data_IF_387552897951
#
_entry.id   IF_387552897951
#
_cell.length_a   1.000
_cell.length_b   1.000
_cell.length_c   1.000
_cell.angle_alpha   90.00
_cell.angle_beta   90.00
_cell.angle_gamma   90.00
#
_symmetry.space_group_name_H-M   'P 1'
#
loop_
_entity.id
_entity.type
_entity.pdbx_description
1 polymer ?
#
# COMPACT_ATOMS: atom_id res chain seq x y z
N UNK A 1 -7.36 -0.08 16.79
CA UNK A 1 -8.30 0.83 16.38
C UNK A 1 -8.73 0.40 14.45
N UNK A 2 -9.53 0.73 14.43
CA UNK A 2 -9.82 -0.06 12.98
C UNK A 2 -10.17 1.20 11.90
N UNK A 3 -10.28 0.82 10.51
CA UNK A 3 -10.57 1.82 9.89
C UNK A 3 -12.16 2.53 9.78
N UNK A 4 -12.00 3.18 9.53
CA UNK A 4 -13.64 4.02 8.91
C UNK A 4 -14.66 2.94 9.04
N UNK A 5 -15.81 2.89 9.25
CA UNK A 5 -17.15 1.86 9.56
C UNK A 5 -17.47 1.79 7.97
N UNK A 6 -17.15 3.08 7.68
CA UNK A 6 -17.96 3.16 6.07
C UNK A 6 -17.12 2.76 5.03
N UNK A 7 -15.31 3.19 5.09
CA UNK A 7 -14.63 2.74 4.16
C UNK A 7 -14.39 0.97 4.03
N UNK A 8 -14.28 0.56 5.99
CA UNK A 8 -14.55 -0.88 5.54
C UNK A 8 -16.16 -1.61 4.69
N UNK A 9 -17.11 -1.50 4.85
CA UNK A 9 -18.28 -1.56 4.16
C UNK A 9 -18.12 -1.46 2.99
N UNK A 10 -17.45 -0.61 2.16
CA UNK A 10 -17.00 -0.33 1.02
C UNK A 10 -16.15 -1.26 0.10
N UNK A 11 -15.06 -1.53 0.97
CA UNK A 11 -14.24 -2.55 0.47
C UNK A 11 -14.88 -3.90 0.85
N UNK A 12 -15.54 -4.03 1.79
CA UNK A 12 -16.11 -5.45 2.22
C UNK A 12 -16.78 -5.99 0.53
N UNK A 13 -18.05 -4.39 0.51
CA UNK A 13 -18.70 -5.01 -0.77
C UNK A 13 -18.15 -4.83 -2.21
N UNK A 14 -16.86 -4.58 -2.16
CA UNK A 14 -16.36 -4.38 -3.64
C UNK A 14 -15.57 -6.06 -3.60
N UNK A 15 -15.70 -6.89 -2.76
CA UNK A 15 -14.91 -8.44 -2.83
C UNK A 15 -13.79 -8.03 -3.37
N UNK A 16 -12.35 -6.95 -3.42
CA UNK A 16 -11.17 -6.89 -3.43
C UNK A 16 -10.48 -7.37 -1.97
N UNK A 17 -9.06 -8.09 -2.53
CA UNK A 17 -8.34 -8.02 -1.30
C UNK A 17 -7.94 -7.14 -1.06
N UNK A 18 -7.85 -6.71 0.19
CA UNK A 18 -7.06 -5.70 0.75
C UNK A 18 -6.31 -5.96 2.34
N UNK A 19 -5.63 -5.43 3.04
CA UNK A 19 -5.03 -5.61 3.75
C UNK A 19 -4.95 -4.05 5.00
N UNK A 20 -5.43 -4.37 5.86
CA UNK A 20 -5.66 -3.39 7.15
C UNK A 20 -4.32 -2.87 7.76
N UNK A 21 -4.14 -1.55 7.66
CA UNK A 21 -2.62 -1.26 8.71
C UNK A 21 -3.04 -0.10 9.57
N UNK A 22 -2.68 -1.25 10.90
CA UNK A 22 -2.85 0.51 11.71
C UNK A 22 -1.38 1.07 11.97
N UNK A 23 -1.08 1.83 12.34
CA UNK A 23 -0.37 3.02 12.22
C UNK A 23 -0.63 4.14 13.46
N UNK A 24 0.81 4.36 13.87
CA UNK A 24 0.63 5.65 14.73
C UNK A 24 0.07 6.75 14.03
N UNK A 25 -0.19 7.85 14.67
CA UNK A 25 -0.72 9.14 13.84
C UNK A 25 0.40 10.04 12.72
N UNK A 26 -0.46 9.68 11.53
CA UNK A 26 0.22 10.41 10.89
C UNK A 26 -0.63 11.47 9.29
N UNK A 27 -0.09 12.64 9.36
CA UNK A 27 -1.19 13.83 8.72
C UNK A 27 -0.34 13.72 7.38
N UNK A 28 0.45 13.14 6.89
CA UNK A 28 0.84 13.21 5.35
C UNK A 28 1.23 11.97 4.85
N UNK A 29 1.13 11.76 3.35
CA UNK A 29 1.51 10.40 3.07
C UNK A 29 3.02 10.36 3.53
N UNK A 30 3.85 11.00 3.17
CA UNK A 30 5.57 11.22 3.74
C UNK A 30 5.48 10.52 5.06
N UNK A 31 4.91 11.30 6.02
CA UNK A 31 4.94 10.56 7.57
C UNK A 31 4.32 9.21 7.82
N UNK A 32 3.46 8.72 6.77
CA UNK A 32 2.98 7.56 6.89
C UNK A 32 3.93 6.23 6.24
N UNK A 33 4.92 7.20 5.03
CA UNK A 33 5.78 6.10 4.53
C UNK A 33 6.97 6.01 5.31
N UNK A 34 7.39 6.52 6.05
CA UNK A 34 8.42 6.79 7.24
C UNK A 34 8.08 6.08 8.16
N UNK A 35 6.58 6.05 8.72
CA UNK A 35 6.41 5.79 10.03
C UNK A 35 6.04 4.13 9.46
N UNK A 36 5.46 3.34 8.41
CA UNK A 36 5.73 2.04 7.89
C UNK A 36 6.92 1.66 7.13
N UNK A 37 7.88 2.29 7.37
CA UNK A 37 9.46 1.55 6.53
C UNK A 37 8.73 1.70 4.90
N UNK A 38 7.75 2.14 4.37
CA UNK A 38 7.53 2.21 3.22
C UNK A 38 8.42 2.82 2.06
N UNK A 39 8.67 2.58 0.46
CA UNK A 39 8.85 3.77 -0.33
C UNK A 39 8.24 4.46 -0.31
N UNK A 40 8.29 5.71 -0.90
CA UNK A 40 7.35 6.92 -1.17
C UNK A 40 6.83 6.47 -2.54
N UNK A 41 7.13 5.34 -3.58
CA UNK A 41 5.92 5.44 -4.33
C UNK A 41 5.06 4.58 -4.04
N UNK A 42 5.14 3.33 -2.88
CA UNK A 42 4.49 3.03 -2.15
C UNK A 42 2.83 3.07 -1.50
N UNK A 43 2.90 4.38 -1.44
CA UNK A 43 2.14 5.49 -0.95
C UNK A 43 1.55 6.32 -1.87
N UNK A 44 0.21 6.47 -1.66
CA UNK A 44 -0.53 6.90 -2.55
C UNK A 44 -0.72 8.61 -1.57
N UNK A 45 -0.89 9.37 -2.23
CA UNK A 45 -0.64 11.02 -1.96
C UNK A 45 -2.35 11.11 -2.85
N UNK A 46 -2.89 11.65 -1.73
CA UNK A 46 -4.42 12.24 -2.44
C UNK A 46 -4.35 14.02 -2.57
N UNK A 47 -5.05 14.38 -3.35
CA UNK A 47 -4.84 16.31 -3.85
C UNK A 47 -6.16 16.38 -4.09
N UNK A 48 -7.17 16.92 -3.47
CA UNK A 48 -8.47 17.58 -4.08
C UNK A 48 -8.06 18.70 -5.07
N UNK A 49 -8.42 18.08 -6.34
CA UNK A 49 -8.43 19.38 -7.40
C UNK A 49 -9.79 20.03 -7.57
N UNK A 50 -9.74 21.63 -7.47
CA UNK A 50 -11.19 22.21 -8.72
C UNK A 50 -10.63 22.07 -9.83
N UNK A 51 -11.37 21.67 -10.52
CA UNK A 51 -11.42 22.10 -12.31
C UNK A 51 -12.49 22.67 -12.46
N UNK A 52 -12.27 23.68 -13.22
CA UNK A 52 -13.43 24.63 -13.51
C UNK A 52 -14.61 24.71 -11.91
N UNK A 53 -15.64 24.12 -12.23
CA UNK A 53 -16.74 24.01 -11.19
C UNK A 53 -17.04 23.15 -10.64
N UNK A 54 -16.04 22.08 -10.60
CA UNK A 54 -16.37 20.53 -10.36
C UNK A 54 -14.99 20.17 -9.51
N UNK A 55 -14.83 19.30 -8.45
CA UNK A 55 -13.98 18.98 -7.49
C UNK A 55 -13.55 17.17 -7.87
N UNK A 56 -12.63 16.78 -7.89
CA UNK A 56 -11.96 16.15 -8.71
C UNK A 56 -10.54 15.40 -7.90
N UNK A 57 -10.49 14.10 -6.67
CA UNK A 57 -9.73 13.63 -6.24
C UNK A 57 -8.51 13.11 -7.76
N UNK A 58 -7.51 13.36 -6.55
CA UNK A 58 -6.00 12.71 -7.78
C UNK A 58 -5.50 12.25 -7.01
N UNK A 59 -4.64 11.12 -7.55
CA UNK A 59 -4.53 10.25 -6.74
C UNK A 59 -2.83 9.95 -7.65
N UNK A 60 -1.69 9.66 -7.07
CA UNK A 60 -0.29 9.83 -7.35
C UNK A 60 0.44 9.45 -6.29
N UNK A 61 1.74 8.99 -6.67
CA UNK A 61 2.72 8.28 -5.72
C UNK A 61 3.66 8.94 -4.59
N UNK A 62 3.46 9.38 -3.68
CA UNK A 62 4.38 10.26 -2.84
C UNK A 62 5.33 11.30 -2.62
N UNK A 63 6.59 10.12 -3.80
CA UNK A 63 7.30 10.69 -4.45
C UNK A 63 7.13 12.03 -5.30
N UNK A 64 6.03 11.78 -6.52
CA UNK A 64 5.32 12.63 -7.03
C UNK A 64 4.95 13.66 -6.93
N UNK A 65 5.04 15.11 -7.67
CA UNK A 65 3.79 16.39 -7.70
C UNK A 65 3.43 16.55 -8.43
N UNK A 66 1.87 17.07 -8.42
CA UNK A 66 0.64 16.89 -9.58
C UNK A 66 1.65 17.90 -10.38
N UNK A 67 1.07 17.57 -12.16
CA UNK A 67 2.08 18.96 -13.06
C UNK A 67 0.16 19.23 -13.19
N UNK A 68 -0.07 20.49 -13.13
CA UNK A 68 -1.29 20.90 -13.02
C UNK A 68 -1.87 21.17 -14.53
N UNK A 69 -0.24 21.63 -15.76
CA UNK A 69 -0.45 21.93 -16.98
C UNK A 69 -1.70 20.57 -17.78
N UNK A 70 -0.30 19.24 -17.51
CA UNK A 70 -0.78 17.97 -18.13
C UNK A 70 -2.14 17.80 -17.02
N UNK A 71 -3.01 18.06 -15.51
CA UNK A 71 -3.79 17.83 -15.10
C UNK A 71 -5.30 18.27 -16.14
N UNK A 72 -5.01 19.56 -16.37
CA UNK A 72 -5.61 20.99 -17.33
C UNK A 72 -6.53 19.57 -18.30
N UNK A 73 -5.18 19.54 -19.12
CA UNK A 73 -5.19 18.65 -20.19
C UNK A 73 -6.02 17.36 -20.17
N UNK A 74 -5.67 16.77 -19.19
CA UNK A 74 -6.39 15.43 -18.71
C UNK A 74 -7.89 14.99 -18.12
N UNK A 75 -7.80 16.48 -17.84
CA UNK A 75 -9.39 16.87 -17.43
C UNK A 75 -10.59 17.40 -18.58
N UNK A 76 -9.87 18.04 -19.17
CA UNK A 76 -10.22 19.50 -20.64
C UNK A 76 -10.29 19.99 -19.49
N UNK A 77 -10.30 20.69 -18.70
CA UNK A 77 -10.93 21.80 -17.88
C UNK A 77 -10.32 23.09 -18.73
N UNK A 78 -11.03 24.33 -18.39
CA UNK A 78 -10.34 25.45 -18.73
C UNK A 78 -9.16 26.14 -17.45
N UNK A 79 -9.65 25.58 -16.59
CA UNK A 79 -8.79 26.48 -15.01
C UNK A 79 -8.91 24.55 -14.30
N UNK A 80 -7.65 24.72 -13.65
CA UNK A 80 -7.12 23.81 -12.68
C UNK A 80 -6.58 24.40 -11.36
N UNK A 81 -6.74 23.92 -10.25
CA UNK A 81 -5.95 24.54 -9.11
C UNK A 81 -6.21 23.73 -7.58
N UNK A 82 -5.26 23.76 -6.88
CA UNK A 82 -5.64 23.27 -5.83
C UNK A 82 -5.97 24.16 -4.83
N UNK A 83 -7.07 23.50 -4.32
CA UNK A 83 -7.99 24.68 -3.28
C UNK A 83 -7.30 24.73 -1.96
N UNK A 84 -7.71 25.61 -1.11
CA UNK A 84 -7.27 25.81 -0.14
C UNK A 84 -7.61 24.38 0.82
N UNK A 85 -7.26 24.25 2.08
CA UNK A 85 -7.63 23.28 3.19
C UNK A 85 -8.88 23.88 3.31
N UNK A 86 -9.60 25.04 3.52
CA UNK A 86 -10.81 25.92 4.48
C UNK A 86 -11.80 25.11 3.02
N UNK A 87 -11.39 25.14 1.67
CA UNK A 87 -12.88 25.06 0.96
C UNK A 87 -12.64 23.44 1.03
N UNK A 88 -11.70 22.55 1.05
CA UNK A 88 -11.70 20.94 1.45
C UNK A 88 -12.26 20.57 2.48
N UNK A 89 -12.59 21.51 3.80
CA UNK A 89 -13.19 20.96 5.38
C UNK A 89 -14.35 21.74 4.80
N UNK A 90 -14.73 22.43 3.99
CA UNK A 90 -16.35 23.07 3.62
C UNK A 90 -17.33 22.23 2.98
N UNK A 91 -16.70 21.73 1.53
CA UNK A 91 -16.82 20.62 0.44
C UNK A 91 -17.06 19.36 1.14
N UNK A 92 -15.85 19.00 1.58
CA UNK A 92 -16.01 17.23 2.30
C UNK A 92 -16.06 16.87 3.50
N UNK A 93 -16.62 18.18 4.13
CA UNK A 93 -16.52 18.08 6.30
C UNK A 93 -16.15 17.43 6.35
N UNK A 94 -14.55 17.37 6.14
CA UNK A 94 -13.45 16.78 6.56
C UNK A 94 -12.72 17.28 7.45
N UNK A 95 -11.53 16.94 8.44
CA UNK A 95 -10.67 17.52 8.99
C UNK A 95 -9.32 17.63 8.24
N UNK A 96 -8.28 18.58 7.84
CA UNK A 96 -7.14 18.82 7.27
C UNK A 96 -6.18 17.48 7.52
N UNK A 97 -5.67 16.85 6.28
CA UNK A 97 -4.97 15.74 6.31
C UNK A 97 -5.79 14.21 6.05
N UNK A 98 -7.34 14.63 6.52
CA UNK A 98 -8.04 13.16 6.67
C UNK A 98 -8.66 13.26 5.50
N UNK A 99 -8.05 13.37 4.21
CA UNK A 99 -8.65 13.11 2.96
C UNK A 99 -8.54 11.57 2.83
N UNK A 100 -9.63 10.94 2.67
CA UNK A 100 -9.53 9.70 2.26
C UNK A 100 -9.53 9.24 0.19
N UNK A 101 -8.87 8.25 0.16
CA UNK A 101 -8.55 7.81 -1.21
C UNK A 101 -9.70 7.57 -2.15
N UNK A 102 -10.76 7.50 -1.26
CA UNK A 102 -11.84 6.44 -1.88
C UNK A 102 -12.91 7.89 -1.85
N UNK A 103 -12.93 7.81 -3.57
CA UNK A 103 -13.36 9.35 -3.96
C UNK A 103 -15.02 9.09 -3.97
N UNK A 104 -15.15 8.03 -4.63
CA UNK A 104 -16.71 7.49 -4.86
C UNK A 104 -17.38 7.56 -3.49
N UNK A 105 -16.81 7.82 -1.96
CA UNK A 105 -17.37 7.84 -0.72
C UNK A 105 -18.05 9.63 -0.54
N UNK A 106 -17.33 10.14 -1.20
CA UNK A 106 -17.28 11.79 -1.52
C UNK A 106 -18.09 12.26 -2.64
N UNK A 107 -18.75 11.26 -3.39
CA UNK A 107 -18.96 11.43 -4.66
C UNK A 107 -18.33 12.51 -5.21
N UNK A 108 -17.09 11.71 -5.57
CA UNK A 108 -15.70 12.68 -6.39
C UNK A 108 -15.86 11.61 -7.10
N UNK A 109 -15.42 12.39 -8.73
CA UNK A 109 -15.00 11.57 -9.87
C UNK A 109 -13.07 11.39 -9.00
N UNK A 110 -12.59 10.09 -9.43
CA UNK A 110 -10.89 9.59 -9.15
C UNK A 110 -10.05 9.76 -10.32
N UNK A 111 -9.08 10.66 -10.21
CA UNK A 111 -8.03 10.47 -11.52
C UNK A 111 -6.93 9.84 -10.86
N UNK A 112 -6.33 8.84 -11.25
CA UNK A 112 -5.16 8.32 -10.72
C UNK A 112 -3.67 8.24 -11.54
N UNK A 113 -3.20 8.75 -11.33
CA UNK A 113 -1.58 9.15 -11.97
C UNK A 113 -0.95 7.60 -12.56
N UNK A 114 -0.50 7.63 -13.79
CA UNK A 114 -0.34 5.86 -14.33
C UNK A 114 0.94 5.48 -13.59
N UNK A 115 1.80 6.40 -13.09
CA UNK A 115 3.16 5.71 -11.88
C UNK A 115 2.38 5.24 -10.84
N UNK A 116 1.29 4.59 -10.83
CA UNK A 116 0.87 3.92 -9.47
C UNK A 116 0.87 2.59 -9.91
N UNK A 117 1.05 2.14 -11.51
CA UNK A 117 1.14 1.04 -11.97
C UNK A 117 2.15 0.13 -11.52
N UNK A 118 3.71 0.89 -11.64
CA UNK A 118 4.72 0.46 -11.20
C UNK A 118 4.45 0.34 -10.05
N UNK A 119 3.86 -0.07 -9.27
CA UNK A 119 4.02 -0.57 -7.35
C UNK A 119 2.70 -1.85 -7.59
N UNK A 120 3.47 -3.05 -7.29
CA UNK A 120 2.57 -4.09 -7.03
C UNK A 120 1.13 -3.57 -5.95
N UNK A 121 1.74 -3.09 -5.02
CA UNK A 121 0.74 -2.92 -3.56
C UNK A 121 0.81 -1.53 -3.10
N UNK A 122 0.03 -0.75 -3.19
CA UNK A 122 -0.07 1.03 -2.58
C UNK A 122 -0.79 1.28 -1.45
N UNK A 123 0.01 1.89 -0.18
CA UNK A 123 -1.00 2.46 0.65
C UNK A 123 -1.83 3.06 0.95
N UNK A 124 -2.85 3.29 0.86
CA UNK A 124 -4.31 3.79 0.58
C UNK A 124 -4.69 4.72 1.83
N UNK A 125 -4.91 5.98 1.68
CA UNK A 125 -5.85 6.40 2.92
C UNK A 125 -7.42 6.45 3.62
N UNK A 126 -7.28 5.92 4.28
CA UNK A 126 -8.94 5.65 4.79
C UNK A 126 -9.68 6.69 5.39
N UNK A 127 -8.73 8.06 5.66
CA UNK A 127 -9.15 9.30 5.79
C UNK A 127 -8.98 9.27 7.78
N UNK A 128 -8.76 7.77 7.87
CA UNK A 128 -8.64 7.67 9.30
C UNK A 128 -6.85 8.57 9.50
N UNK A 129 -6.46 8.95 10.64
CA UNK A 129 -5.18 9.21 10.95
C UNK A 129 -3.89 8.01 11.62
N UNK A 130 -4.88 7.13 11.87
CA UNK A 130 -3.84 6.30 12.50
C UNK A 130 -4.22 4.26 11.30
N UNK A 131 -4.76 4.69 10.35
CA UNK A 131 -5.19 3.32 9.79
C UNK A 131 -5.16 3.43 8.49
N UNK A 132 -4.82 2.64 7.43
CA UNK A 132 -4.58 2.76 6.32
C UNK A 132 -4.89 1.25 5.28
N UNK A 133 -4.97 0.98 4.04
CA UNK A 133 -5.14 -0.08 3.79
C UNK A 133 -4.17 -0.21 2.66
N UNK A 134 -3.89 -1.17 2.42
CA UNK A 134 -3.00 -1.67 1.24
C UNK A 134 -3.54 -2.71 0.34
N UNK A 135 -3.56 -2.38 -0.74
CA UNK A 135 -4.17 -3.09 -2.25
C UNK A 135 -3.55 -3.14 -3.10
N UNK A 136 -4.01 -3.60 -4.17
CA UNK A 136 -2.99 -3.46 -5.27
C UNK A 136 -4.01 -2.42 -5.95
N UNK A 137 -2.95 -1.19 -7.22
CA UNK A 137 -3.48 -0.45 -8.05
C UNK A 137 -4.25 -0.69 -8.62
N UNK A 138 -4.09 -1.85 -9.49
CA UNK A 138 -4.97 -2.42 -10.51
C UNK A 138 -5.83 -2.02 -9.98
N UNK A 139 -6.38 -3.13 -8.80
CA UNK A 139 -7.82 -3.22 -8.21
C UNK A 139 -8.26 -2.17 -7.71
N UNK A 140 -7.67 -1.29 -6.71
CA UNK A 140 -8.14 0.12 -6.63
C UNK A 140 -8.73 0.78 -7.41
N UNK A 141 -7.87 1.21 -8.97
CA UNK A 141 -8.37 2.16 -10.00
C UNK A 141 -9.90 1.21 -10.91
N UNK A 142 -9.67 -0.32 -10.26
CA UNK A 142 -11.06 -0.63 -10.70
C UNK A 142 -12.49 -0.58 -10.11
N UNK A 143 -11.89 -0.53 -8.68
CA UNK A 143 -13.49 -0.42 -7.81
C UNK A 143 -13.92 1.18 -7.90
N UNK A 144 -12.72 2.13 -7.84
CA UNK A 144 -13.08 3.48 -7.87
C UNK A 144 -13.37 3.77 -9.43
N UNK A 145 -13.53 3.01 -10.59
CA UNK A 145 -13.83 3.39 -12.02
C UNK A 145 -12.76 4.71 -12.33
N UNK A 146 -11.28 4.62 -11.37
CA UNK A 146 -10.75 5.96 -11.88
C UNK A 146 -10.09 5.84 -12.92
N UNK A 147 -10.61 7.12 -13.60
CA UNK A 147 -9.81 7.70 -15.03
C UNK A 147 -8.31 7.72 -14.65
N UNK A 148 -7.52 7.31 -15.75
CA UNK A 148 -5.95 7.19 -15.93
C UNK A 148 -5.30 8.04 -16.59
N UNK A 149 -4.20 8.87 -16.05
CA UNK A 149 -3.64 9.39 -16.72
C UNK A 149 -2.10 10.35 -16.31
N UNK A 150 -1.15 10.54 -17.28
CA UNK A 150 0.24 10.60 -17.08
C UNK A 150 0.22 12.54 -16.22
N UNK A 151 -0.12 12.64 -15.11
CA UNK A 151 -0.27 13.82 -14.66
C UNK A 151 1.11 14.00 -13.68
N UNK A 152 1.67 13.26 -13.24
CA UNK A 152 2.51 13.31 -12.56
C UNK A 152 4.09 13.74 -13.19
N UNK A 153 4.85 14.79 -12.04
CA UNK A 153 6.33 15.01 -12.73
C UNK A 153 7.03 14.97 -11.32
N UNK A 154 8.25 14.89 -11.35
CA UNK A 154 9.32 14.59 -10.31
C UNK A 154 9.23 15.54 -9.45
N UNK A 155 8.96 15.39 -8.33
CA UNK A 155 9.19 16.15 -6.98
C UNK A 155 10.25 16.84 -6.71
N UNK A 156 11.08 16.41 -7.26
CA UNK A 156 12.70 17.41 -6.63
C UNK A 156 12.61 17.26 -5.46
N UNK A 157 12.11 16.48 -4.27
CA UNK A 157 12.50 15.54 -2.84
C UNK A 157 13.82 15.39 -2.53
N UNK A 158 14.92 16.32 -2.36
CA UNK A 158 15.92 16.35 -1.95
C UNK A 158 15.65 14.76 -0.46
N UNK A 159 15.63 13.93 -0.12
CA UNK A 159 15.51 12.97 0.88
C UNK A 159 16.52 13.33 1.56
N UNK A 160 16.58 13.99 2.89
CA UNK A 160 17.18 14.08 3.82
C UNK A 160 18.35 13.11 4.26
N UNK A 161 19.31 12.65 4.23
CA UNK A 161 20.57 11.91 3.90
C UNK A 161 20.14 10.90 5.13
N UNK A 162 19.73 11.56 6.68
CA UNK A 162 19.14 10.34 7.69
C UNK A 162 17.95 9.25 6.85
N UNK A 163 17.31 10.19 6.32
CA UNK A 163 15.70 9.41 5.96
C UNK A 163 16.37 8.48 5.41
N UNK A 164 17.20 7.94 4.24
CA UNK A 164 17.95 7.91 3.20
C UNK A 164 18.53 6.54 3.81
N UNK A 165 19.20 6.64 5.03
CA UNK A 165 20.05 6.04 5.39
C UNK A 165 19.17 4.86 6.46
N UNK A 166 18.09 5.23 7.02
CA UNK A 166 17.23 4.98 7.66
C UNK A 166 16.55 3.49 6.71
N UNK A 167 15.75 4.25 5.91
CA UNK A 167 14.89 3.51 4.37
C UNK A 167 16.07 1.92 3.96
N UNK A 168 17.41 2.24 3.50
CA UNK A 168 18.10 1.50 3.23
C UNK A 168 18.71 0.33 4.05
N UNK A 169 18.28 0.85 5.81
CA UNK A 169 19.16 -0.12 6.96
C UNK A 169 17.25 -1.08 6.77
N UNK A 170 16.13 -0.21 6.82
CA UNK A 170 15.21 -0.99 6.61
C UNK A 170 15.18 -2.02 5.78
N UNK A 171 15.18 -1.74 4.05
CA UNK A 171 15.17 -3.06 3.91
C UNK A 171 16.29 -4.10 3.46
N UNK A 172 17.19 -4.18 3.51
CA UNK A 172 18.29 -4.90 4.12
C UNK A 172 17.85 -5.76 5.13
N UNK A 173 17.11 -5.02 5.93
CA UNK A 173 16.60 -6.39 7.61
C UNK A 173 15.23 -6.86 6.91
N UNK A 174 14.57 -6.43 5.94
CA UNK A 174 13.75 -7.10 5.63
C UNK A 174 13.86 -8.74 4.81
N UNK A 175 15.05 -8.15 3.74
CA UNK A 175 15.39 -9.15 3.16
C UNK A 175 16.17 -10.22 3.72
N UNK A 176 16.66 -10.05 4.73
CA UNK A 176 17.31 -11.17 5.52
C UNK A 176 16.44 -11.87 6.68
N UNK A 177 15.34 -11.48 6.54
CA UNK A 177 13.96 -12.44 7.29
C UNK A 177 13.66 -12.79 6.26
N UNK A 178 13.49 -13.06 4.89
CA UNK A 178 12.83 -13.45 4.26
C UNK A 178 13.67 -15.10 3.26
N UNK A 179 15.00 -14.77 3.74
CA UNK A 179 15.57 -15.86 3.45
C UNK A 179 15.57 -17.37 4.23
N UNK A 180 15.14 -18.55 3.39
CA UNK A 180 14.84 -19.85 4.24
C UNK A 180 16.29 -20.18 4.97
N UNK A 181 15.97 -20.39 6.37
CA UNK A 181 16.86 -21.04 7.07
C UNK A 181 16.97 -22.86 6.77
N UNK A 182 18.27 -22.81 5.43
CA UNK A 182 18.38 -24.20 5.40
C UNK A 182 18.95 -24.86 6.49
N UNK A 183 18.30 -25.79 6.91
CA UNK A 183 19.20 -26.72 8.18
C UNK A 183 19.59 -27.43 7.48
N UNK A 184 20.70 -27.76 7.80
CA UNK A 184 21.87 -28.87 7.22
C UNK A 184 21.60 -29.61 8.33
N UNK A 185 20.96 -30.80 8.29
CA UNK A 185 20.89 -31.78 9.50
C UNK A 185 22.60 -32.40 9.24
N UNK A 186 23.54 -32.37 9.99
CA UNK A 186 24.74 -33.26 9.67
C UNK A 186 24.63 -34.83 10.65
N UNK A 187 23.82 -35.54 9.51
CA UNK A 187 24.27 -36.88 9.88
C UNK A 187 25.73 -37.13 10.52
N UNK A 188 25.95 -37.60 11.56
CA UNK A 188 27.00 -38.53 12.23
C UNK A 188 27.33 -39.86 11.67
N UNK A 189 28.05 -40.71 10.86
CA UNK A 189 27.93 -42.18 11.13
C UNK A 189 28.47 -42.94 12.53
N UNK A 190 27.44 -43.76 12.86
CA UNK A 190 27.76 -44.37 13.79
C UNK A 190 28.18 -46.32 13.56
N UNK A 191 29.38 -46.55 13.82
CA UNK A 191 29.93 -47.49 13.99
C UNK A 191 29.09 -49.01 13.75
N UNK A 192 29.53 -49.76 13.23
CA UNK A 192 29.27 -51.51 13.36
C UNK A 192 30.00 -51.51 14.61
N UNK A 193 28.74 -52.83 15.13
CA UNK A 193 29.40 -53.95 15.86
C UNK A 193 28.44 -55.55 15.73
N UNK A 194 28.57 -56.51 15.01
CA UNK A 194 28.12 -57.52 14.98
C UNK A 194 27.81 -58.52 16.06
N UNK A 195 26.97 -59.11 16.06
CA UNK A 195 26.65 -60.67 17.17
C UNK A 195 25.67 -60.99 16.77
N UNK A 196 25.54 -62.25 15.67
CA UNK A 196 25.36 -64.13 15.73
C UNK A 196 24.11 -64.46 16.83
N UNK A 197 23.74 -64.97 16.66
CA UNK A 197 22.90 -66.55 16.83
C UNK A 197 21.14 -66.23 17.50
N UNK A 198 20.24 -66.99 17.27
CA UNK A 198 20.31 -68.57 16.70
C UNK A 198 18.64 -68.64 17.02
N UNK A 199 18.26 -69.68 15.59
CA UNK A 199 17.21 -70.63 15.51
C UNK A 199 16.26 -71.03 16.53
N UNK A 200 14.91 -71.13 16.04
CA UNK A 200 14.50 -72.10 15.84
C UNK A 200 12.71 -71.78 15.36
N UNK A 201 11.73 -72.21 14.93
CA UNK A 201 11.29 -73.30 14.29
C UNK A 201 10.11 -73.38 14.89
N UNK A 202 9.06 -73.08 14.61
CA UNK A 202 7.93 -74.18 14.64
C UNK A 202 6.47 -73.35 14.23
N UNK A 203 6.09 -73.79 13.10
CA UNK A 203 4.88 -74.44 12.46
C UNK A 203 3.64 -74.69 13.63
N UNK A 204 2.68 -74.47 12.69
CA UNK A 204 0.64 -74.76 13.23
C UNK A 204 0.16 -73.71 12.69
N UNK A 205 -0.53 -73.88 11.68
CA UNK A 205 -1.23 -74.82 11.17
C UNK A 205 -3.04 -74.18 11.71
N UNK A 206 -3.86 -73.87 10.93
CA UNK A 206 -5.36 -73.91 10.74
C UNK A 206 -6.38 -73.75 11.96
N UNK A 207 -7.46 -73.09 11.49
CA UNK A 207 -8.43 -73.00 10.47
C UNK A 207 -8.91 -71.59 9.99
#
# INVERSE_FOLDING_TARGET
MAIPAKVKSYLDKSGIDYEEIAHKTVFTAYDAAQTLKKKLNEVAKNLLIEADKIHVLVILPADKKVDLGKLKKALGAKKVSIPKEQVMVKVLKIKPGSLSSFGKLHKLEVLVDKAMLGTKKVLFSTGSFTDSVLMKAKDFIKMEEAKLANVAMNAGYKIPVKVKNQMKKAVASNQKKSAPKNKKKSGKPAAKTAAKKAVKKKTGKRK
#
